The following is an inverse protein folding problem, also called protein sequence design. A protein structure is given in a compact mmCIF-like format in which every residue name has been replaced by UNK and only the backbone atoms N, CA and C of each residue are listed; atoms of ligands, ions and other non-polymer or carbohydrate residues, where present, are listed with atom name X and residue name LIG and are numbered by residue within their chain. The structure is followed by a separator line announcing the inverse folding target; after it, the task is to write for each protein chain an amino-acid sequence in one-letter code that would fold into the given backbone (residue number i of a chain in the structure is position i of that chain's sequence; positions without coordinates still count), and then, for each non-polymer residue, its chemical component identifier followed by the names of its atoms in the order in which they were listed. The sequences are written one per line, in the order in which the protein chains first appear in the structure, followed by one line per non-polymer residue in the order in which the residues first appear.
data_IF_249824517702
#
_entry.id   IF_249824517702
#
_cell.length_a   1.000
_cell.length_b   1.000
_cell.length_c   1.000
_cell.angle_alpha   90.00
_cell.angle_beta   90.00
_cell.angle_gamma   90.00
#
_symmetry.space_group_name_H-M   'P 1'
#
loop_
_entity.id
_entity.type
_entity.pdbx_description
1 polymer ?
#
# COMPACT_ATOMS: atom_id res chain seq x y z
N UNK A 1 63.86 -21.74 29.42
CA UNK A 1 64.06 -20.00 30.03
C UNK A 1 63.78 -19.59 28.59
N UNK A 2 62.74 -18.82 29.04
CA UNK A 2 61.94 -17.87 27.95
C UNK A 2 62.56 -16.84 28.24
N UNK A 3 63.22 -16.28 27.06
CA UNK A 3 64.00 -15.10 26.32
C UNK A 3 63.24 -13.83 27.16
N UNK A 4 64.12 -12.93 27.51
CA UNK A 4 63.20 -11.82 27.88
C UNK A 4 62.50 -11.08 26.83
N UNK A 5 62.43 -11.50 25.52
CA UNK A 5 62.04 -10.99 24.45
C UNK A 5 60.13 -11.42 24.24
N UNK A 6 60.43 -12.59 24.66
CA UNK A 6 59.17 -13.18 24.27
C UNK A 6 57.91 -12.38 25.57
N UNK A 7 58.58 -12.77 26.64
CA UNK A 7 58.08 -11.54 27.87
C UNK A 7 57.61 -10.38 27.71
N UNK A 8 58.05 -9.74 27.00
CA UNK A 8 57.86 -8.28 26.56
C UNK A 8 56.47 -8.04 25.88
N UNK A 9 56.26 -9.29 24.61
CA UNK A 9 54.75 -9.76 23.78
C UNK A 9 53.98 -10.12 24.51
N UNK A 10 54.39 -10.60 25.45
CA UNK A 10 53.00 -11.37 26.17
C UNK A 10 52.44 -10.29 26.93
N UNK A 11 52.92 -9.27 27.71
CA UNK A 11 52.18 -7.92 28.03
C UNK A 11 52.27 -7.20 27.53
N UNK A 12 52.40 -7.37 26.55
CA UNK A 12 51.05 -6.53 25.75
C UNK A 12 50.13 -6.93 24.90
N UNK A 13 50.14 -8.21 25.05
CA UNK A 13 49.12 -8.43 24.60
C UNK A 13 47.85 -8.74 25.68
N UNK A 14 48.25 -8.67 26.95
CA UNK A 14 47.30 -8.77 27.88
C UNK A 14 46.97 -6.96 28.85
N UNK A 15 47.71 -5.97 27.93
CA UNK A 15 47.03 -4.58 28.29
C UNK A 15 45.88 -4.69 27.24
N UNK A 16 46.25 -4.90 25.89
CA UNK A 16 44.59 -4.99 24.68
C UNK A 16 44.22 -5.19 25.09
N UNK A 17 44.19 -6.61 25.42
CA UNK A 17 42.86 -7.46 26.05
C UNK A 17 41.77 -6.73 26.81
N UNK A 18 42.26 -6.25 27.98
CA UNK A 18 42.04 -5.27 29.19
C UNK A 18 41.11 -4.04 28.58
N UNK A 19 41.88 -3.48 27.89
CA UNK A 19 41.60 -2.30 27.79
C UNK A 19 40.08 -2.32 26.33
N UNK A 20 40.55 -3.32 25.34
CA UNK A 20 39.41 -3.88 24.63
C UNK A 20 37.94 -3.93 25.67
N UNK A 21 37.90 -4.83 26.11
CA UNK A 21 36.66 -5.44 27.11
C UNK A 21 36.16 -4.29 28.23
N UNK A 22 37.19 -3.06 28.67
CA UNK A 22 36.90 -1.93 29.32
C UNK A 22 35.90 -0.77 28.11
N UNK A 23 36.19 -0.67 27.17
CA UNK A 23 35.27 0.07 26.50
C UNK A 23 34.47 -0.97 25.70
N UNK A 24 33.98 -2.13 25.65
CA UNK A 24 32.57 -2.65 25.58
C UNK A 24 31.85 -2.20 27.01
N UNK A 25 32.10 -2.38 28.11
CA UNK A 25 31.64 -2.39 29.14
C UNK A 25 31.28 -0.93 29.34
N UNK A 26 31.62 0.53 28.80
CA UNK A 26 31.24 1.39 28.84
C UNK A 26 29.93 1.49 28.07
N UNK A 27 30.09 1.08 26.61
CA UNK A 27 29.40 1.14 25.53
C UNK A 27 27.99 0.93 25.98
N UNK A 28 27.94 -0.60 26.75
CA UNK A 28 26.65 -1.17 27.03
C UNK A 28 25.74 -0.34 28.07
N UNK A 29 26.68 0.02 28.83
CA UNK A 29 25.79 1.37 30.00
C UNK A 29 24.95 2.47 29.48
N UNK A 30 25.48 2.75 28.21
CA UNK A 30 24.70 4.00 27.88
C UNK A 30 23.77 4.22 27.27
N UNK A 31 23.27 2.85 26.56
CA UNK A 31 22.43 2.18 25.56
C UNK A 31 21.22 1.94 26.63
N UNK A 32 20.90 1.75 27.56
CA UNK A 32 20.28 1.54 28.85
C UNK A 32 19.40 3.00 29.35
N UNK A 33 19.89 3.77 29.08
CA UNK A 33 19.17 5.19 29.34
C UNK A 33 17.91 6.07 28.36
N UNK A 34 17.97 5.18 27.20
CA UNK A 34 17.26 5.85 25.99
C UNK A 34 16.41 5.24 25.44
N UNK A 35 15.52 4.62 26.49
CA UNK A 35 14.47 3.63 26.06
C UNK A 35 13.58 4.06 27.35
N UNK A 36 12.00 4.96 26.60
CA UNK A 36 11.31 4.71 27.73
C UNK A 36 10.90 3.51 28.15
N UNK A 37 9.99 3.28 29.17
CA UNK A 37 9.68 2.17 29.65
C UNK A 37 7.99 1.66 29.06
N UNK A 38 8.25 0.26 28.49
CA UNK A 38 6.80 0.00 27.92
C UNK A 38 5.73 0.47 28.63
N UNK A 39 5.68 1.08 29.95
CA UNK A 39 4.44 1.52 30.89
C UNK A 39 4.27 3.15 30.38
N UNK A 40 5.49 3.89 30.02
CA UNK A 40 5.51 5.07 29.59
C UNK A 40 4.77 5.70 28.07
N UNK A 41 5.02 4.58 27.50
CA UNK A 41 4.54 4.51 25.72
C UNK A 41 3.33 4.23 26.11
N UNK A 42 2.76 3.27 26.63
CA UNK A 42 1.64 3.14 26.58
C UNK A 42 0.25 4.32 27.38
N UNK A 43 0.78 5.17 28.10
CA UNK A 43 0.29 6.23 28.69
C UNK A 43 0.63 7.44 27.84
N UNK A 44 1.26 7.92 27.55
CA UNK A 44 1.53 8.32 26.11
C UNK A 44 0.34 8.07 25.16
N UNK A 45 0.13 7.02 24.54
CA UNK A 45 -0.45 6.72 23.66
C UNK A 45 -2.14 6.62 23.88
N UNK A 46 -2.65 6.65 25.12
CA UNK A 46 -3.87 6.69 25.83
C UNK A 46 -4.02 8.48 25.78
N UNK A 47 -2.98 9.09 26.47
CA UNK A 47 -3.32 10.53 25.56
C UNK A 47 -3.16 11.35 24.96
N UNK A 48 -2.66 11.03 24.04
CA UNK A 48 -2.65 11.66 22.42
C UNK A 48 -4.19 10.95 21.63
N UNK A 49 -4.28 9.53 21.82
CA UNK A 49 -5.67 9.16 21.38
C UNK A 49 -6.99 9.92 21.74
N UNK A 50 -6.95 10.42 23.20
CA UNK A 50 -7.77 10.75 23.87
C UNK A 50 -7.82 12.64 23.39
N UNK A 51 -6.92 13.17 23.11
CA UNK A 51 -6.33 14.52 22.47
C UNK A 51 -6.86 14.94 21.11
N UNK A 52 -6.75 13.46 20.33
CA UNK A 52 -6.96 13.14 18.61
C UNK A 52 -8.93 12.94 18.80
N UNK A 53 -9.27 12.47 19.43
CA UNK A 53 -10.63 12.65 19.48
C UNK A 53 -11.17 13.91 20.01
N UNK A 54 -10.41 14.91 21.08
CA UNK A 54 -11.24 16.06 21.24
C UNK A 54 -10.89 17.71 20.11
N UNK A 55 -10.20 17.16 19.16
CA UNK A 55 -9.91 17.99 18.20
C UNK A 55 -10.75 17.64 17.35
N UNK A 56 -11.16 16.20 16.94
CA UNK A 56 -11.68 16.18 15.75
C UNK A 56 -13.13 16.57 16.01
N UNK A 57 -13.85 16.93 17.27
CA UNK A 57 -15.05 17.29 17.20
C UNK A 57 -15.25 18.70 17.10
N UNK A 58 -13.91 19.73 18.02
CA UNK A 58 -14.13 21.33 17.49
C UNK A 58 -13.56 21.47 16.00
N UNK A 59 -13.07 20.66 14.65
CA UNK A 59 -12.75 20.87 13.38
C UNK A 59 -14.08 20.54 12.63
N UNK A 60 -15.11 20.01 13.08
CA UNK A 60 -16.35 19.47 12.48
C UNK A 60 -17.19 20.71 12.67
N UNK A 61 -16.99 21.12 13.55
CA UNK A 61 -17.65 22.56 13.94
C UNK A 61 -17.93 23.84 12.71
N UNK A 62 -16.52 24.27 11.97
CA UNK A 62 -16.24 25.05 11.11
C UNK A 62 -16.51 25.37 10.15
N UNK A 63 -16.55 24.53 9.54
CA UNK A 63 -16.85 24.26 8.15
C UNK A 63 -18.08 24.58 7.42
N UNK A 64 -19.28 25.64 7.96
CA UNK A 64 -20.18 25.59 7.07
C UNK A 64 -19.98 26.72 6.13
N UNK A 65 -20.44 26.64 4.70
CA UNK A 65 -20.96 27.14 3.48
C UNK A 65 -19.78 27.39 2.41
N UNK A 66 -20.34 27.18 1.41
CA UNK A 66 -20.43 27.36 0.16
C UNK A 66 -20.84 26.02 -1.03
N UNK A 67 -21.72 25.91 -1.54
CA UNK A 67 -21.74 24.76 -2.25
C UNK A 67 -22.51 25.56 -3.50
N UNK A 68 -21.56 25.94 -4.65
CA UNK A 68 -22.78 25.77 -5.61
C UNK A 68 -22.74 25.08 -6.46
N UNK A 69 -23.66 24.51 -7.31
CA UNK A 69 -24.12 23.68 -7.82
C UNK A 69 -24.32 23.58 -9.24
N UNK A 70 -23.70 23.15 -10.36
CA UNK A 70 -24.02 23.16 -11.82
C UNK A 70 -25.15 22.04 -12.01
N UNK A 71 -26.02 22.30 -12.72
CA UNK A 71 -27.23 20.96 -13.32
C UNK A 71 -26.68 20.33 -13.78
N UNK A 72 -26.32 18.74 -13.50
CA UNK A 72 -26.16 17.47 -14.68
C UNK A 72 -27.07 17.19 -14.68
N UNK A 73 -26.75 16.88 -16.72
CA UNK A 73 -27.43 16.54 -17.33
C UNK A 73 -27.47 14.88 -17.12
N UNK A 74 -29.08 14.29 -16.91
CA UNK A 74 -29.23 13.27 -16.67
C UNK A 74 -28.53 12.23 -18.46
N UNK A 75 -27.56 11.55 -18.04
CA UNK A 75 -27.64 10.29 -19.33
C UNK A 75 -28.65 9.03 -19.69
N UNK A 76 -29.15 9.14 -20.43
CA UNK A 76 -29.42 8.13 -20.87
C UNK A 76 -30.14 6.84 -20.60
N UNK A 77 -30.87 5.43 -20.74
CA UNK A 77 -31.05 4.50 -20.23
C UNK A 77 -30.56 3.91 -20.52
N UNK A 78 -29.28 3.20 -19.46
CA UNK A 78 -28.47 2.00 -19.46
C UNK A 78 -29.24 0.60 -20.31
N UNK A 79 -28.73 -0.15 -21.22
CA UNK A 79 -29.45 -1.79 -21.79
C UNK A 79 -29.14 -2.59 -20.19
N UNK A 80 -30.64 -2.92 -20.15
CA UNK A 80 -30.47 -3.99 -18.80
C UNK A 80 -29.51 -5.12 -18.80
N UNK A 81 -28.89 -4.90 -17.64
CA UNK A 81 -27.69 -5.83 -18.01
C UNK A 81 -27.82 -7.06 -16.92
N UNK A 82 -27.53 -8.27 -17.91
CA UNK A 82 -28.05 -9.66 -16.87
C UNK A 82 -27.70 -10.21 -15.93
N UNK A 83 -27.42 -9.33 -14.90
CA UNK A 83 -26.74 -10.09 -13.86
C UNK A 83 -27.47 -9.88 -12.53
N UNK A 84 -28.35 -9.92 -11.84
CA UNK A 84 -29.01 -9.46 -11.09
C UNK A 84 -28.92 -11.22 -10.39
N UNK A 85 -28.54 -12.17 -10.41
CA UNK A 85 -28.15 -13.58 -9.47
C UNK A 85 -28.27 -12.92 -8.17
N UNK A 86 -28.94 -13.45 -7.05
CA UNK A 86 -28.41 -13.57 -6.03
C UNK A 86 -27.42 -13.85 -5.70
N UNK A 87 -26.21 -12.68 -5.19
CA UNK A 87 -24.99 -13.17 -4.61
C UNK A 87 -25.24 -14.90 -3.67
N UNK A 88 -24.24 -15.68 -4.13
CA UNK A 88 -24.03 -17.33 -3.92
C UNK A 88 -23.79 -17.47 -2.79
N UNK A 89 -23.03 -16.52 -1.83
CA UNK A 89 -22.85 -16.16 -0.45
C UNK A 89 -23.69 -15.00 0.35
N UNK A 90 -23.75 -14.84 1.15
CA UNK A 90 -24.48 -13.86 2.43
C UNK A 90 -23.78 -14.15 3.36
N UNK A 91 -23.58 -12.58 4.09
CA UNK A 91 -23.16 -12.55 5.75
C UNK A 91 -24.28 -12.91 6.42
N UNK A 92 -23.42 -13.88 7.76
CA UNK A 92 -24.54 -14.18 8.49
C UNK A 92 -23.81 -14.51 9.65
N UNK A 93 -24.48 -14.13 10.95
CA UNK A 93 -23.74 -14.00 12.38
C UNK A 93 -24.25 -15.80 13.02
N UNK A 94 -22.85 -16.14 12.88
CA UNK A 94 -22.63 -17.59 13.64
C UNK A 94 -22.58 -18.08 14.98
N UNK A 95 -22.78 -16.58 15.61
CA UNK A 95 -22.85 -16.79 16.62
C UNK A 95 -21.36 -16.92 17.66
N UNK A 96 -21.42 -17.00 19.15
CA UNK A 96 -20.36 -17.47 20.01
C UNK A 96 -19.20 -16.42 19.67
N UNK A 97 -18.07 -17.17 19.70
CA UNK A 97 -16.37 -16.41 19.42
C UNK A 97 -16.19 -16.86 17.72
N UNK A 98 -17.66 -16.40 16.98
CA UNK A 98 -17.41 -16.78 15.47
C UNK A 98 -17.29 -15.17 15.06
N UNK A 99 -18.36 -14.53 15.66
CA UNK A 99 -18.91 -13.18 14.88
C UNK A 99 -19.81 -13.68 14.05
N UNK A 100 -19.81 -13.28 12.86
CA UNK A 100 -20.22 -13.26 11.46
C UNK A 100 -19.61 -14.04 10.39
N UNK A 101 -19.58 -14.71 9.90
CA UNK A 101 -18.93 -15.20 8.75
C UNK A 101 -19.50 -15.24 7.09
N UNK A 102 -19.00 -15.65 6.42
CA UNK A 102 -19.70 -15.75 5.23
C UNK A 102 -20.37 -16.76 4.70
N UNK A 103 -21.45 -17.16 4.59
CA UNK A 103 -22.29 -18.52 3.97
C UNK A 103 -22.70 -18.18 2.75
N UNK A 104 -22.53 -19.75 2.27
CA UNK A 104 -23.01 -20.13 1.09
C UNK A 104 -24.84 -20.08 1.11
N UNK A 105 -25.59 -19.66 0.36
CA UNK A 105 -26.57 -19.64 -0.20
C UNK A 105 -26.74 -20.48 -0.74
N UNK A 106 -26.41 -21.28 -1.39
CA UNK A 106 -26.34 -23.04 -2.14
C UNK A 106 -25.33 -23.58 -2.02
N UNK A 107 -25.27 -24.83 -2.68
CA UNK A 107 -24.02 -25.74 -2.88
C UNK A 107 -22.99 -24.88 -4.14
N UNK A 108 -21.72 -25.37 -3.85
CA UNK A 108 -20.91 -24.25 -4.41
C UNK A 108 -19.69 -25.48 -4.67
N UNK A 109 -19.43 -25.96 -5.93
CA UNK A 109 -18.48 -27.04 -6.80
C UNK A 109 -17.00 -26.24 -6.46
N UNK A 110 -16.27 -27.29 -6.44
CA UNK A 110 -14.69 -27.40 -6.41
C UNK A 110 -13.97 -26.26 -7.48
N UNK A 111 -13.49 -25.32 -7.34
CA UNK A 111 -12.94 -24.09 -8.31
C UNK A 111 -13.78 -23.37 -8.80
N UNK A 112 -14.81 -23.02 -7.99
CA UNK A 112 -16.30 -22.29 -8.38
C UNK A 112 -16.26 -20.57 -7.46
N UNK A 113 -16.19 -19.44 -8.49
CA UNK A 113 -15.91 -18.54 -7.83
C UNK A 113 -17.11 -18.02 -7.13
N UNK A 114 -16.33 -17.92 -5.99
CA UNK A 114 -17.56 -17.15 -4.75
C UNK A 114 -18.08 -15.77 -4.73
N UNK A 115 -17.21 -14.84 -5.06
CA UNK A 115 -17.00 -13.86 -4.81
C UNK A 115 -15.45 -13.17 -6.03
N UNK A 116 -15.90 -11.82 -6.68
CA UNK A 116 -14.58 -11.56 -6.97
C UNK A 116 -14.48 -10.33 -6.14
N UNK A 117 -13.42 -9.63 -5.44
CA UNK A 117 -13.44 -8.08 -5.28
C UNK A 117 -13.10 -7.46 -6.83
N UNK A 118 -14.16 -6.61 -7.70
CA UNK A 118 -13.33 -5.72 -8.57
C UNK A 118 -12.33 -4.55 -8.87
N UNK A 119 -12.43 -4.01 -7.71
CA UNK A 119 -11.71 -3.19 -7.10
C UNK A 119 -11.04 -2.70 -5.57
N UNK A 120 -9.63 -3.00 -5.46
CA UNK A 120 -9.41 -3.21 -3.57
C UNK A 120 -9.36 -1.38 -3.68
N UNK A 121 -9.63 -1.42 -2.19
CA UNK A 121 -9.74 0.58 -1.56
C UNK A 121 -8.55 0.77 -1.85
N UNK A 122 -7.77 0.03 -1.58
CA UNK A 122 -6.05 0.89 -1.93
C UNK A 122 -5.21 -0.49 -2.32
N UNK A 123 -4.15 -0.61 -3.05
CA UNK A 123 -3.40 -1.68 -3.19
C UNK A 123 -2.15 -0.91 -3.11
N UNK A 124 -0.97 -1.59 -2.60
CA UNK A 124 0.31 -1.20 -2.11
C UNK A 124 1.36 -2.55 -2.72
N UNK A 125 2.72 -1.96 -3.59
CA UNK A 125 3.28 -2.96 -3.29
C UNK A 125 4.01 -2.33 -2.10
N UNK A 126 4.27 -3.80 -0.84
CA UNK A 126 5.39 -3.69 0.31
C UNK A 126 7.08 -2.81 -0.39
N UNK A 127 7.19 -2.56 0.59
CA UNK A 127 8.78 -1.99 0.15
C UNK A 127 9.88 -2.64 0.41
N UNK A 128 9.30 -3.77 1.11
CA UNK A 128 10.65 -5.29 0.63
C UNK A 128 10.18 -5.65 -0.54
N UNK A 129 9.20 -5.70 -0.77
CA UNK A 129 8.67 -6.54 -2.18
C UNK A 129 8.99 -5.57 -3.30
N UNK A 130 8.90 -4.38 -3.12
CA UNK A 130 9.52 -3.38 -3.84
C UNK A 130 10.92 -3.52 -4.18
N UNK A 131 11.89 -3.69 -3.46
CA UNK A 131 12.92 -4.35 -3.61
C UNK A 131 13.53 -4.90 -4.30
N UNK A 132 12.80 -6.38 -4.36
CA UNK A 132 13.19 -7.73 -4.65
C UNK A 132 12.38 -7.90 -6.09
N UNK A 133 11.32 -6.83 -6.62
CA UNK A 133 10.48 -7.63 -7.30
C UNK A 133 10.17 -5.67 -8.46
N UNK A 134 10.66 -5.92 -9.62
CA UNK A 134 10.10 -4.66 -10.31
C UNK A 134 8.91 -4.87 -10.59
N UNK A 135 7.42 -4.31 -10.50
CA UNK A 135 5.92 -4.21 -10.81
C UNK A 135 5.53 -3.23 -11.06
N UNK A 136 4.29 -3.29 -11.75
CA UNK A 136 3.73 -1.78 -12.47
C UNK A 136 3.20 -1.84 -11.37
N UNK A 137 3.58 0.19 -10.92
CA UNK A 137 2.81 0.64 -9.39
C UNK A 137 1.35 0.99 -9.91
N UNK A 138 0.64 0.29 -11.10
CA UNK A 138 -0.79 0.83 -10.82
C UNK A 138 -1.21 -0.67 -10.66
N UNK A 139 -1.03 -1.86 -11.58
CA UNK A 139 -1.74 -3.09 -11.35
C UNK A 139 -1.14 -4.28 -10.78
N UNK A 140 0.38 -3.71 -10.13
CA UNK A 140 0.82 -4.75 -9.35
C UNK A 140 1.53 -5.86 -10.28
N UNK A 141 1.22 -5.74 -11.29
CA UNK A 141 1.99 -7.45 -12.19
C UNK A 141 3.41 -6.94 -12.51
N UNK A 142 3.86 -7.80 -12.41
CA UNK A 142 5.68 -8.15 -12.25
C UNK A 142 6.10 -7.82 -13.85
N UNK A 143 6.91 -6.96 -14.16
CA UNK A 143 7.23 -6.09 -15.83
C UNK A 143 8.76 -6.77 -15.76
N UNK A 144 9.10 -6.52 -17.27
CA UNK A 144 10.33 -6.33 -17.49
C UNK A 144 10.98 -8.05 -17.78
N UNK A 145 12.18 -8.14 -18.23
CA UNK A 145 13.33 -9.11 -18.60
C UNK A 145 13.62 -9.49 -17.25
N UNK A 146 14.32 -10.60 -16.89
CA UNK A 146 15.44 -11.54 -16.13
C UNK A 146 16.38 -10.43 -16.12
N UNK A 147 16.83 -9.85 -16.96
CA UNK A 147 17.67 -9.03 -17.14
C UNK A 147 17.47 -7.43 -16.25
N UNK A 148 15.94 -6.73 -16.73
CA UNK A 148 15.76 -5.61 -15.75
C UNK A 148 15.24 -6.29 -14.37
N UNK A 149 14.82 -7.01 -13.83
CA UNK A 149 14.62 -7.51 -12.46
C UNK A 149 16.05 -7.78 -11.92
N UNK A 150 17.10 -8.68 -12.10
CA UNK A 150 18.16 -8.59 -11.89
C UNK A 150 18.91 -7.15 -11.37
N UNK A 151 18.86 -6.38 -12.87
CA UNK A 151 19.61 -5.00 -12.82
C UNK A 151 18.35 -3.80 -11.42
N UNK A 152 17.55 -4.38 -11.57
CA UNK A 152 16.69 -3.26 -10.63
C UNK A 152 17.19 -3.72 -8.96
N UNK A 153 17.27 -5.42 -8.46
CA UNK A 153 18.07 -6.01 -7.12
C UNK A 153 19.09 -5.23 -6.98
N UNK A 154 20.20 -5.49 -7.96
CA UNK A 154 21.77 -4.95 -7.91
C UNK A 154 21.41 -3.48 -7.72
N UNK A 155 20.52 -2.67 -8.16
CA UNK A 155 20.50 -1.27 -8.16
C UNK A 155 20.22 -0.76 -6.51
N UNK A 156 19.12 -1.65 -6.28
CA UNK A 156 18.48 -1.77 -4.83
C UNK A 156 19.87 -2.32 -3.73
N UNK A 157 20.39 -2.87 -3.98
CA UNK A 157 21.34 -3.29 -3.09
C UNK A 157 22.80 -2.45 -3.04
N UNK A 158 22.98 -1.46 -3.98
CA UNK A 158 24.03 -0.65 -4.35
C UNK A 158 25.06 -1.72 -5.02
N UNK A 159 24.70 -2.58 -5.55
CA UNK A 159 26.25 -3.76 -6.15
C UNK A 159 26.12 -2.96 -8.09
N UNK A 160 26.96 -2.03 -7.99
CA UNK A 160 26.71 -1.16 -9.07
C UNK A 160 28.18 -2.13 -9.97
N UNK A 161 29.17 -2.23 -9.44
CA UNK A 161 29.77 -3.18 -10.16
C UNK A 161 29.58 -4.31 -10.83
N UNK A 162 28.77 -4.73 -10.45
CA UNK A 162 28.44 -6.09 -11.33
C UNK A 162 27.41 -6.11 -11.70
N UNK A 163 26.57 -5.10 -12.36
CA UNK A 163 25.86 -4.26 -13.55
C UNK A 163 26.43 -4.50 -14.84
N UNK A 164 27.59 -4.52 -14.83
CA UNK A 164 28.39 -4.69 -16.38
C UNK A 164 27.81 -6.52 -17.18
N UNK A 165 27.97 -7.10 -16.15
CA UNK A 165 27.92 -8.82 -16.04
C UNK A 165 26.39 -8.96 -16.69
N UNK A 166 25.50 -8.14 -16.29
CA UNK A 166 24.06 -8.76 -16.61
C UNK A 166 24.21 -8.24 -17.85
N UNK A 167 25.03 -7.44 -18.71
CA UNK A 167 24.87 -6.97 -20.07
C UNK A 167 25.73 -8.46 -21.00
N UNK A 168 26.56 -9.27 -20.21
CA UNK A 168 26.96 -10.77 -20.81
C UNK A 168 25.40 -11.98 -21.16
N UNK A 169 24.56 -11.41 -20.45
CA UNK A 169 23.23 -12.61 -20.63
C UNK A 169 23.05 -12.21 -22.22
N UNK A 170 22.74 -12.93 -22.91
CA UNK A 170 22.24 -12.75 -24.57
C UNK A 170 20.51 -12.27 -24.31
N UNK A 171 20.32 -11.74 -25.12
CA UNK A 171 18.79 -10.77 -25.35
C UNK A 171 18.06 -12.41 -25.65
N UNK A 172 18.61 -13.12 -27.00
CA UNK A 172 18.30 -14.14 -27.71
C UNK A 172 18.36 -15.12 -26.57
N UNK A 173 18.71 -15.16 -25.52
CA UNK A 173 18.77 -16.67 -24.59
C UNK A 173 17.23 -16.28 -23.84
N UNK A 174 17.09 -14.68 -23.12
CA UNK A 174 16.15 -14.14 -22.61
C UNK A 174 14.23 -14.68 -23.31
N UNK A 175 14.60 -13.61 -24.81
CA UNK A 175 13.03 -14.32 -25.91
C UNK A 175 13.05 -15.73 -25.52
N UNK A 176 14.04 -16.81 -26.15
CA UNK A 176 13.81 -17.97 -26.27
C UNK A 176 12.87 -18.68 -25.15
N UNK A 177 13.65 -18.38 -23.91
CA UNK A 177 13.21 -19.30 -22.91
C UNK A 177 11.83 -18.79 -22.37
N UNK A 178 11.43 -17.55 -22.60
CA UNK A 178 10.63 -16.86 -22.41
C UNK A 178 10.30 -15.93 -20.91
N UNK A 179 11.43 -15.37 -20.64
CA UNK A 179 12.05 -14.88 -19.48
C UNK A 179 11.90 -13.10 -19.17
N UNK A 180 10.83 -12.74 -19.84
CA UNK A 180 10.66 -11.46 -19.86
C UNK A 180 8.89 -11.13 -19.92
N UNK A 181 8.50 -10.67 -19.41
CA UNK A 181 7.03 -10.56 -18.46
C UNK A 181 5.98 -9.10 -19.57
N UNK A 182 7.01 -8.58 -20.19
CA UNK A 182 6.14 -7.64 -20.62
C UNK A 182 7.20 -6.27 -20.49
N UNK A 183 6.69 -5.33 -21.29
CA UNK A 183 7.26 -3.50 -21.65
C UNK A 183 7.46 -2.97 -19.68
N UNK A 184 9.01 -2.57 -19.73
CA UNK A 184 9.26 -1.54 -18.62
C UNK A 184 8.81 -0.11 -19.18
N UNK A 185 7.48 0.62 -18.15
CA UNK A 185 7.57 2.10 -19.48
C UNK A 185 7.16 2.50 -18.14
N UNK A 186 8.64 3.51 -18.12
CA UNK A 186 9.11 4.19 -16.55
C UNK A 186 8.02 5.63 -16.84
N UNK A 187 7.74 6.00 -15.35
CA UNK A 187 7.02 7.64 -15.43
C UNK A 187 7.43 8.67 -15.74
N UNK A 188 8.63 8.79 -16.19
CA UNK A 188 8.65 10.32 -17.07
C UNK A 188 9.43 11.64 -16.56
N UNK A 189 8.74 11.57 -15.02
CA UNK A 189 8.99 12.08 -14.02
C UNK A 189 10.36 12.60 -13.49
N UNK A 190 11.09 13.45 -13.03
CA UNK A 190 12.27 13.27 -12.30
C UNK A 190 12.24 12.75 -10.84
N UNK A 191 13.36 12.05 -10.51
CA UNK A 191 13.11 11.02 -9.36
C UNK A 191 12.02 9.95 -9.44
N UNK A 192 11.26 10.20 -9.85
CA UNK A 192 10.01 9.14 -9.79
C UNK A 192 10.26 7.68 -10.25
N UNK A 193 10.28 6.55 -8.93
CA UNK A 193 10.87 5.39 -9.38
C UNK A 193 9.95 4.71 -10.15
N UNK A 194 8.44 5.31 -10.35
CA UNK A 194 7.19 4.51 -10.47
C UNK A 194 7.88 3.82 -12.27
N UNK A 195 7.35 2.04 -12.20
CA UNK A 195 7.31 1.70 -13.71
C UNK A 195 5.85 1.36 -14.04
N UNK A 196 5.32 0.84 -15.47
CA UNK A 196 4.39 0.18 -15.43
C UNK A 196 4.32 -0.38 -16.78
N UNK A 197 3.67 -1.51 -16.72
CA UNK A 197 3.54 -2.49 -17.73
C UNK A 197 2.86 -2.15 -18.84
N UNK A 198 2.13 -0.62 -19.32
CA UNK A 198 1.82 0.02 -20.45
C UNK A 198 1.40 1.10 -20.15
N UNK A 199 1.91 1.77 -21.42
CA UNK A 199 1.22 3.04 -21.67
C UNK A 199 -0.33 3.26 -21.06
N UNK A 200 -0.99 2.38 -21.14
CA UNK A 200 -2.86 2.97 -20.38
C UNK A 200 -2.47 2.61 -19.00
N UNK A 201 -1.22 1.74 -18.17
CA UNK A 201 -1.42 1.86 -16.69
C UNK A 201 -0.93 3.25 -16.63
N UNK A 202 0.21 3.53 -17.15
CA UNK A 202 1.48 4.82 -16.86
C UNK A 202 -0.01 5.88 -17.00
N UNK A 203 -1.14 6.64 -18.39
CA UNK A 203 -1.66 7.14 -18.48
C UNK A 203 -2.71 7.32 -17.05
N UNK A 204 -3.32 6.11 -16.75
CA UNK A 204 -4.34 5.53 -15.47
C UNK A 204 -3.63 6.22 -14.87
N UNK A 205 -2.47 6.33 -14.16
CA UNK A 205 -2.04 6.10 -13.08
C UNK A 205 -1.91 7.97 -12.77
N UNK A 206 -1.12 8.40 -13.86
CA UNK A 206 -1.15 10.09 -13.80
C UNK A 206 -2.71 10.46 -14.07
N UNK A 207 -2.88 10.30 -14.27
CA UNK A 207 -5.23 11.35 -14.24
C UNK A 207 -6.16 10.32 -13.21
N UNK A 208 -5.90 9.13 -12.68
CA UNK A 208 -7.28 8.52 -12.13
C UNK A 208 -6.61 7.95 -10.82
N UNK A 209 -5.65 8.03 -10.28
CA UNK A 209 -5.08 7.49 -9.29
C UNK A 209 -4.22 8.72 -8.54
N UNK A 210 -3.60 8.22 -6.88
CA UNK A 210 -2.82 9.20 -6.12
C UNK A 210 -1.44 9.65 -6.76
N UNK A 211 -0.96 8.80 -7.59
CA UNK A 211 0.09 9.21 -8.50
C UNK A 211 0.18 10.37 -8.99
N UNK A 212 -0.83 10.84 -9.84
CA UNK A 212 -1.37 11.92 -10.35
C UNK A 212 -0.70 13.29 -9.27
N UNK A 213 -1.25 13.02 -8.44
CA UNK A 213 -1.38 13.84 -7.03
C UNK A 213 0.20 14.32 -6.59
N UNK A 214 0.67 12.78 -5.80
CA UNK A 214 1.75 12.81 -5.37
C UNK A 214 3.08 13.63 -6.11
N UNK A 215 3.42 12.83 -7.33
CA UNK A 215 3.64 12.71 -8.59
C UNK A 215 4.06 14.10 -9.70
N UNK A 216 2.88 14.10 -10.88
CA UNK A 216 2.66 14.43 -11.79
C UNK A 216 2.04 16.26 -11.15
N UNK A 217 1.73 16.36 -10.30
CA UNK A 217 0.89 17.91 -9.32
C UNK A 217 1.09 18.46 -8.93
N UNK A 218 2.56 17.33 -7.86
CA UNK A 218 2.66 17.48 -6.62
C UNK A 218 3.64 19.08 -6.82
N UNK A 219 3.48 20.33 -6.14
CA UNK A 219 3.94 21.30 -6.13
C UNK A 219 6.08 20.88 -5.21
N UNK A 220 5.20 20.26 -4.45
CA UNK A 220 6.95 19.72 -3.45
C UNK A 220 7.00 18.23 -3.16
N UNK A 221 7.42 18.02 -4.53
CA UNK A 221 7.46 16.37 -4.73
C UNK A 221 8.53 15.76 -4.14
N UNK A 222 9.62 16.44 -3.17
CA UNK A 222 10.82 16.21 -2.33
C UNK A 222 9.60 16.17 -0.94
N UNK A 223 8.61 16.84 -0.52
CA UNK A 223 8.08 16.22 0.46
C UNK A 223 7.64 15.03 0.61
N UNK A 224 7.10 14.48 -0.07
CA UNK A 224 6.51 12.99 -0.23
C UNK A 224 7.80 11.70 -0.59
N UNK A 225 8.19 12.34 -0.69
CA UNK A 225 9.86 11.37 -0.94
C UNK A 225 10.53 11.36 0.60
N UNK A 226 10.49 12.70 1.34
CA UNK A 226 11.45 12.40 2.47
C UNK A 226 10.52 11.76 3.38
N UNK A 227 9.00 12.36 3.10
CA UNK A 227 8.13 11.41 4.12
C UNK A 227 8.16 9.88 4.15
N UNK A 228 8.15 9.25 2.46
CA UNK A 228 8.20 8.05 2.36
C UNK A 228 10.00 7.47 2.95
N UNK A 229 10.87 7.96 2.66
CA UNK A 229 12.26 8.01 3.37
C UNK A 229 12.26 8.08 4.66
N UNK A 230 11.67 8.53 5.31
CA UNK A 230 11.31 8.86 6.82
C UNK A 230 10.56 7.23 7.36
N UNK A 231 9.36 7.22 6.78
CA UNK A 231 8.73 6.21 7.18
C UNK A 231 8.88 4.59 7.03
N UNK A 232 9.80 4.84 5.68
CA UNK A 232 10.99 2.86 5.76
C UNK A 232 12.02 3.10 6.79
N UNK A 233 12.29 4.51 6.91
CA UNK A 233 13.65 4.14 8.44
C UNK A 233 13.05 3.60 9.54
N UNK A 234 11.39 4.11 10.10
CA UNK A 234 11.16 4.04 11.10
C UNK A 234 9.95 3.46 11.51
N UNK A 235 9.41 3.34 10.81
CA UNK A 235 7.62 2.23 10.73
C UNK A 235 6.79 1.97 9.49
N UNK A 236 7.16 1.00 8.93
CA UNK A 236 6.71 0.78 7.30
C UNK A 236 5.02 1.28 7.49
N UNK A 237 4.34 0.43 8.74
CA UNK A 237 2.97 0.96 8.70
C UNK A 237 2.73 2.77 8.18
N UNK A 238 3.63 3.32 8.40
CA UNK A 238 3.57 4.95 8.25
C UNK A 238 3.72 4.73 6.74
N UNK A 239 4.05 4.07 6.05
CA UNK A 239 3.67 4.35 4.40
C UNK A 239 2.68 4.05 4.03
N UNK A 240 1.90 3.14 4.45
CA UNK A 240 0.81 2.39 4.05
C UNK A 240 -0.46 3.46 4.84
N UNK A 241 -0.24 4.56 5.99
CA UNK A 241 -1.07 5.27 6.07
C UNK A 241 -1.09 6.60 5.93
N UNK A 242 0.32 6.95 4.99
CA UNK A 242 0.49 8.09 4.49
C UNK A 242 0.11 7.65 2.77
N UNK A 243 -0.22 6.84 2.35
CA UNK A 243 -1.05 6.67 0.91
C UNK A 243 -2.28 6.16 1.45
N UNK A 244 -2.95 5.53 2.37
CA UNK A 244 -4.19 5.82 2.31
C UNK A 244 -4.36 7.71 2.64
N UNK A 245 -4.03 8.13 3.10
CA UNK A 245 -3.83 9.71 3.29
C UNK A 245 -4.19 10.12 2.35
N UNK A 246 -3.21 10.14 1.16
CA UNK A 246 -3.40 10.42 0.03
C UNK A 246 -3.90 9.96 -0.87
N UNK A 247 -4.46 8.67 -0.90
CA UNK A 247 -5.34 8.53 -1.95
C UNK A 247 -6.92 9.09 -1.14
N UNK A 248 -7.28 9.35 -0.08
CA UNK A 248 -8.41 10.25 0.98
C UNK A 248 -8.11 11.71 -0.18
N UNK A 249 -7.15 12.32 0.17
CA UNK A 249 -6.92 13.58 -0.25
C UNK A 249 -7.12 13.50 -2.11
N UNK A 250 -6.97 12.88 -2.42
CA UNK A 250 -6.74 12.66 -3.91
C UNK A 250 -8.33 12.48 -4.01
N UNK A 251 -9.09 11.65 -3.87
CA UNK A 251 -10.62 11.10 -4.13
C UNK A 251 -11.41 12.96 -3.98
N UNK A 252 -10.94 13.62 -2.32
CA UNK A 252 -11.76 14.83 -2.06
C UNK A 252 -11.42 16.13 -2.94
N UNK A 253 -9.46 16.17 -3.85
CA UNK A 253 -9.54 17.01 -4.24
C UNK A 253 -9.92 17.00 -5.94
N UNK A 254 -9.47 16.13 -6.34
CA UNK A 254 -9.39 15.28 -7.63
C UNK A 254 -10.85 14.86 -8.46
N UNK A 255 -11.74 14.75 -7.49
CA UNK A 255 -12.79 13.40 -7.76
C UNK A 255 -14.13 14.31 -7.44
N UNK A 256 -13.81 15.61 -6.06
CA UNK A 256 -14.72 15.94 -5.92
C UNK A 256 -15.99 15.35 -4.50
N UNK A 257 -15.28 14.13 -4.31
CA UNK A 257 -16.22 13.71 -3.22
C UNK A 257 -16.38 14.19 -1.68
N UNK A 258 -17.46 13.70 -0.77
CA UNK A 258 -17.37 14.58 0.08
C UNK A 258 -16.21 13.46 0.93
N UNK A 259 -15.59 14.45 1.86
CA UNK A 259 -14.46 13.51 2.52
C UNK A 259 -15.06 12.64 3.65
N UNK A 260 -16.45 13.24 4.45
CA UNK A 260 -17.12 11.68 5.24
C UNK A 260 -17.40 10.76 4.36
N UNK A 261 -17.96 10.56 2.98
CA UNK A 261 -17.67 9.42 1.95
C UNK A 261 -16.28 8.83 1.91
N UNK A 262 -15.30 9.63 1.51
CA UNK A 262 -14.00 8.75 1.20
C UNK A 262 -13.64 8.15 2.57
N UNK A 263 -13.41 8.74 3.63
CA UNK A 263 -12.45 8.28 4.44
C UNK A 263 -13.62 6.89 4.80
N UNK A 264 -14.92 6.93 5.29
CA UNK A 264 -15.66 6.06 6.20
C UNK A 264 -15.09 4.43 5.77
N UNK A 265 -15.01 3.91 4.46
CA UNK A 265 -14.25 2.77 4.03
C UNK A 265 -13.02 2.45 5.14
N UNK A 266 -11.78 3.25 5.52
CA UNK A 266 -11.03 3.34 5.60
C UNK A 266 -11.01 3.69 7.20
N UNK A 267 -12.12 3.93 7.68
CA UNK A 267 -12.38 3.93 9.27
C UNK A 267 -13.00 2.49 9.60
N UNK A 268 -14.06 1.47 8.49
CA UNK A 268 -14.83 0.40 8.66
C UNK A 268 -13.41 -0.40 9.01
N UNK A 269 -12.73 -0.24 8.69
CA UNK A 269 -11.31 -1.85 8.63
C UNK A 269 -10.90 -1.81 10.32
N UNK A 270 -10.61 -0.66 10.88
CA UNK A 270 -10.18 -0.37 12.06
C UNK A 270 -11.58 -0.45 12.79
N UNK A 271 -12.88 -0.60 13.21
CA UNK A 271 -13.60 -0.32 14.25
C UNK A 271 -14.69 -0.68 14.01
N UNK A 272 -14.90 -1.79 12.84
CA UNK A 272 -15.77 -3.17 12.96
C UNK A 272 -15.28 -4.18 11.96
N UNK A 273 -15.65 -5.58 12.71
CA UNK A 273 -15.73 -7.03 12.16
C UNK A 273 -15.74 -6.71 10.41
N UNK A 274 -14.63 -7.37 9.77
CA UNK A 274 -15.27 -7.48 8.54
C UNK A 274 -16.48 -7.42 8.04
N UNK A 275 -16.96 -8.60 9.19
CA UNK A 275 -18.40 -9.65 8.43
C UNK A 275 -19.58 -7.79 8.66
N UNK A 276 -19.39 -6.52 9.18
CA UNK A 276 -20.30 -5.60 9.46
C UNK A 276 -20.29 -4.85 8.27
N UNK A 277 -19.20 -4.69 7.75
CA UNK A 277 -18.94 -3.80 6.00
C UNK A 277 -19.40 -4.61 4.87
N UNK A 278 -20.36 -6.14 5.27
CA UNK A 278 -20.68 -7.04 3.67
C UNK A 278 -22.19 -6.38 4.15
N UNK A 279 -22.39 -6.31 2.99
CA UNK A 279 -24.24 -5.19 2.26
C UNK A 279 -25.27 -6.38 3.39
N UNK A 280 -25.90 -5.75 4.28
CA UNK A 280 -26.43 -6.86 5.07
C UNK A 280 -27.92 -6.90 4.08
N UNK A 281 -28.28 -7.54 3.36
CA UNK A 281 -29.20 -7.79 2.11
C UNK A 281 -31.05 -8.61 3.68
N UNK A 282 -30.74 -8.80 4.73
CA UNK A 282 -31.58 -9.31 5.17
C UNK A 282 -32.60 -8.21 6.11
N UNK A 283 -32.00 -7.04 5.56
CA UNK A 283 -33.24 -6.01 5.48
C UNK A 283 -34.08 -5.89 4.41
N UNK A 284 -33.50 -6.21 3.33
CA UNK A 284 -33.85 -5.53 1.76
C UNK A 284 -35.61 -6.42 1.63
N UNK A 285 -36.30 -6.48 2.97
CA UNK A 285 -37.59 -7.34 2.56
C UNK A 285 -38.47 -5.39 2.78
N UNK A 286 -37.61 -4.71 3.28
CA UNK A 286 -38.27 -3.31 3.01
C UNK A 286 -38.59 -3.17 1.93
N UNK A 287 -39.42 -2.46 1.54
CA UNK A 287 -39.26 -1.07 -0.03
C UNK A 287 -38.59 -0.40 -0.41
N UNK A 288 -37.66 -0.59 -1.32
CA UNK A 288 -36.24 -0.10 -1.60
C UNK A 288 -36.48 1.22 -0.99
N UNK A 289 -35.69 1.50 -0.26
CA UNK A 289 -35.48 3.05 -0.26
C UNK A 289 -35.11 4.00 -1.52
N UNK A 290 -36.57 5.16 -1.21
CA UNK A 290 -36.43 5.73 -2.64
C UNK A 290 -35.43 6.69 -2.69
N UNK A 291 -33.85 6.64 -2.56
CA UNK A 291 -33.16 7.87 -2.73
C UNK A 291 -31.50 6.99 -3.03
N UNK A 292 -31.03 6.70 -4.12
CA UNK A 292 -30.02 7.07 -4.54
C UNK A 292 -28.63 6.81 -3.73
N UNK A 293 -29.03 5.64 -3.09
CA UNK A 293 -27.54 5.33 -2.54
C UNK A 293 -26.37 4.13 -3.42
N UNK A 294 -27.06 4.28 -4.48
CA UNK A 294 -25.98 3.44 -5.46
C UNK A 294 -25.18 4.28 -6.15
N UNK A 295 -24.38 5.07 -5.12
CA UNK A 295 -22.87 5.82 -6.26
C UNK A 295 -22.68 4.86 -7.40
N UNK A 296 -22.67 4.51 -8.38
CA UNK A 296 -22.50 4.55 -10.01
C UNK A 296 -20.57 4.46 -9.91
N UNK A 297 -20.40 3.49 -10.20
CA UNK A 297 -19.31 2.82 -10.31
C UNK A 297 -19.74 2.40 -11.84
N UNK A 298 -19.65 3.06 -12.48
CA UNK A 298 -19.88 2.56 -14.26
C UNK A 298 -18.48 2.76 -14.70
N UNK A 299 -17.64 1.58 -14.56
CA UNK A 299 -16.25 1.75 -15.55
C UNK A 299 -16.47 0.73 -16.36
N UNK A 300 -16.19 1.01 -17.88
CA UNK A 300 -16.29 0.48 -19.30
C UNK A 300 -15.05 -0.84 -18.72
N UNK A 301 -16.03 -1.85 -19.28
CA UNK A 301 -14.70 -2.97 -19.31
C UNK A 301 -14.38 -2.97 -20.62
N UNK A 302 -12.95 -3.10 -20.78
CA UNK A 302 -11.60 -3.50 -21.55
C UNK A 302 -12.09 -4.47 -22.33
N UNK A 303 -12.61 -4.51 -23.74
CA UNK A 303 -12.55 -5.56 -24.73
C UNK A 303 -11.17 -6.92 -24.26
N UNK A 304 -11.25 -7.93 -23.74
CA UNK A 304 -10.17 -8.87 -24.39
C UNK A 304 -10.50 -9.71 -25.49
N UNK A 305 -8.97 -8.99 -26.17
CA UNK A 305 -8.89 -9.29 -27.45
C UNK A 305 -8.50 -10.87 -27.61
N UNK A 306 -9.32 -11.42 -28.52
CA UNK A 306 -9.28 -13.00 -28.37
C UNK A 306 -8.14 -12.79 -29.09
N UNK A 307 -6.87 -13.94 -29.25
CA UNK A 307 -5.74 -13.96 -29.91
C UNK A 307 -6.30 -14.83 -30.97
N UNK A 308 -5.62 -14.87 -32.28
CA UNK A 308 -5.70 -15.31 -33.38
C UNK A 308 -4.19 -15.73 -33.68
#
# INVERSE_FOLDING_TARGET
MVGPRQQAQQQQQYRGKSQAEQRQRNHVGQDRQKYPTHKELRNEQEVNSQRFQQEQHETCQHYGMQQNNPQEKQPAPAAEQPWAASPRAHVEFLGGKRARGLVASEAIEASEVIYTEETPLLAVQHEFSRLCGLTCSNCLRFVGSLKDCIRHVLNHAGRHEVLGAVSLIPDGFIKKAGLSLGPVVPCGEAECPAVFCSKRCLEHARQETLHRMVCVEATERTAWLEFLSHARKHHDGLVMAGVCMAQIVFEVIFKGRQFSEVVRPFLEFYSAPWESLAPNRLLANGPPPSGDFFACLSRRRVPTSAQS
#
